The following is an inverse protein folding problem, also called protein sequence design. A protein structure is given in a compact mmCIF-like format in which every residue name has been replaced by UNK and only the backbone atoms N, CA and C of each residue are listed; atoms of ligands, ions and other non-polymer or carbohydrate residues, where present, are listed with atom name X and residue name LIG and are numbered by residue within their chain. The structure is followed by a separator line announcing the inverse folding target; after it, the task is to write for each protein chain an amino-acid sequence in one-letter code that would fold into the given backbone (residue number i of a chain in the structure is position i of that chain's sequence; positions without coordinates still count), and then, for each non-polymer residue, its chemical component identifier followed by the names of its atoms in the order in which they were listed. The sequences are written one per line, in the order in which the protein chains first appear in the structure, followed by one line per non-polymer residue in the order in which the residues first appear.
data_IF_597729884821
#
_entry.id   IF_597729884821
#
_cell.length_a   1.000
_cell.length_b   1.000
_cell.length_c   1.000
_cell.angle_alpha   90.00
_cell.angle_beta   90.00
_cell.angle_gamma   90.00
#
_symmetry.space_group_name_H-M   'P 1'
#
loop_
_entity.id
_entity.type
_entity.pdbx_description
1 polymer ?
#
# COMPACT_ATOMS: atom_id res chain seq x y z
N UNK A 1 -8.21 22.33 26.69
CA UNK A 1 -7.03 21.77 25.27
C UNK A 1 -7.94 21.25 23.85
N UNK A 2 -7.41 22.73 22.88
CA UNK A 2 -7.93 22.20 21.55
C UNK A 2 -6.67 21.48 21.31
N UNK A 3 -7.15 20.38 20.70
CA UNK A 3 -7.08 19.04 19.78
C UNK A 3 -6.96 19.95 18.92
N UNK A 4 -5.34 19.79 18.16
CA UNK A 4 -4.99 20.51 17.16
C UNK A 4 -5.24 19.41 16.49
N UNK A 5 -6.16 19.59 15.17
CA UNK A 5 -6.83 18.92 14.26
C UNK A 5 -5.11 19.09 13.16
N UNK A 6 -4.80 17.54 13.08
CA UNK A 6 -3.52 16.93 12.28
C UNK A 6 -4.05 17.12 11.14
N UNK A 7 -3.66 18.06 10.36
CA UNK A 7 -4.08 17.89 8.51
C UNK A 7 -3.83 16.72 8.25
N UNK A 8 -5.05 16.19 7.02
CA UNK A 8 -4.33 14.88 6.26
C UNK A 8 -2.93 14.56 6.00
N UNK A 9 -2.52 15.73 5.33
CA UNK A 9 -1.11 15.11 5.16
C UNK A 9 -0.15 15.02 6.02
N UNK A 10 -0.41 15.46 7.32
CA UNK A 10 0.37 14.87 8.49
C UNK A 10 -0.05 13.70 9.31
N UNK A 11 -1.18 13.00 8.91
CA UNK A 11 -1.55 11.93 8.84
C UNK A 11 -0.73 11.10 8.15
N UNK A 12 -1.06 11.23 6.82
CA UNK A 12 -0.39 10.45 6.00
C UNK A 12 0.99 10.10 5.92
N UNK A 13 2.24 10.91 6.18
CA UNK A 13 3.34 10.46 6.03
C UNK A 13 3.63 10.11 7.81
N UNK A 14 2.73 9.95 9.04
CA UNK A 14 3.10 9.47 9.78
C UNK A 14 3.08 7.93 9.71
N UNK A 15 1.39 7.37 9.13
CA UNK A 15 1.39 6.56 8.72
C UNK A 15 2.22 5.30 7.83
N UNK A 16 2.88 6.36 7.10
CA UNK A 16 3.82 6.08 6.01
C UNK A 16 4.76 5.57 6.49
N UNK A 17 5.48 6.12 7.37
CA UNK A 17 6.53 5.39 8.52
C UNK A 17 6.34 4.26 9.38
N UNK A 18 5.17 4.12 9.94
CA UNK A 18 4.29 2.71 10.56
C UNK A 18 4.46 1.74 9.70
N UNK A 19 3.68 1.95 8.22
CA UNK A 19 3.44 0.73 7.55
C UNK A 19 5.14 0.50 7.00
N UNK A 20 6.08 1.76 7.01
CA UNK A 20 7.66 1.15 7.02
C UNK A 20 7.94 -0.05 7.78
N UNK A 21 7.72 0.09 8.95
CA UNK A 21 8.36 -1.00 9.80
C UNK A 21 7.63 -2.48 10.22
N UNK A 22 6.39 -2.22 9.69
CA UNK A 22 5.47 -3.44 10.50
C UNK A 22 5.20 -4.54 8.83
N UNK A 23 5.10 -4.03 7.63
CA UNK A 23 4.96 -4.55 6.16
C UNK A 23 3.53 -4.54 6.12
N UNK A 24 2.84 -4.85 6.74
CA UNK A 24 1.34 -4.77 6.55
C UNK A 24 0.77 -4.30 8.30
N UNK A 25 -0.27 -3.64 7.84
CA UNK A 25 -0.63 -3.23 9.10
C UNK A 25 -2.09 -2.97 9.34
N UNK A 26 -2.94 -3.78 10.08
CA UNK A 26 -4.69 -3.87 10.57
C UNK A 26 -5.06 -2.15 10.59
N UNK A 27 -5.82 -1.55 10.51
CA UNK A 27 -7.01 -0.58 10.82
C UNK A 27 -6.85 -0.15 12.12
N UNK A 28 -6.94 -1.14 12.89
CA UNK A 28 -6.88 -1.55 14.46
C UNK A 28 -5.25 -1.29 14.67
N UNK A 29 -4.48 -1.36 14.45
CA UNK A 29 -3.40 -1.55 14.91
C UNK A 29 -2.58 0.05 14.16
N UNK A 30 -2.76 0.39 13.25
CA UNK A 30 -2.73 1.84 12.59
C UNK A 30 -3.28 2.90 13.39
N UNK A 31 -4.56 2.03 14.10
CA UNK A 31 -5.54 3.55 15.13
C UNK A 31 -4.73 3.38 16.09
N UNK A 32 -4.31 2.86 16.80
CA UNK A 32 -3.53 2.43 18.06
C UNK A 32 -2.10 2.99 18.21
N UNK A 33 -0.97 2.88 17.11
CA UNK A 33 0.42 3.56 16.80
C UNK A 33 0.07 4.99 16.78
N UNK A 34 -0.75 5.26 15.68
CA UNK A 34 -0.33 6.70 15.36
C UNK A 34 -1.42 7.38 16.28
N UNK A 35 -2.33 6.83 16.65
CA UNK A 35 -3.15 7.72 17.80
C UNK A 35 -4.55 8.47 17.20
N UNK A 36 -4.54 7.95 16.02
CA UNK A 36 -5.83 8.53 14.90
C UNK A 36 -7.15 7.51 15.57
N UNK A 37 -8.18 7.94 15.18
CA UNK A 37 -9.19 7.25 15.41
C UNK A 37 -9.67 6.62 14.23
N UNK A 38 -10.10 4.94 14.48
CA UNK A 38 -10.71 4.29 12.95
C UNK A 38 -11.05 5.04 12.71
N UNK A 39 -12.11 6.35 12.71
CA UNK A 39 -13.23 6.99 11.99
C UNK A 39 -12.50 7.72 11.00
N UNK A 40 -11.55 8.42 11.25
CA UNK A 40 -10.15 9.10 10.98
C UNK A 40 -9.34 8.74 9.68
N UNK A 41 -9.49 7.12 9.94
CA UNK A 41 -8.49 6.50 9.13
C UNK A 41 -9.85 6.14 8.15
N UNK A 42 -10.54 5.77 8.47
CA UNK A 42 -12.10 5.65 7.24
C UNK A 42 -12.07 6.78 6.43
N UNK A 43 -12.11 7.86 6.86
CA UNK A 43 -12.32 8.99 6.07
C UNK A 43 -10.90 9.24 5.40
N UNK A 44 -9.85 8.80 5.49
CA UNK A 44 -9.11 9.66 4.69
C UNK A 44 -7.89 8.24 3.89
N UNK A 45 -8.46 7.46 4.86
CA UNK A 45 -7.64 6.08 3.66
C UNK A 45 -8.06 6.42 2.09
N UNK A 46 -9.15 6.58 1.49
CA UNK A 46 -8.80 6.34 -0.19
C UNK A 46 -7.89 7.63 -0.61
N UNK A 47 -7.79 8.94 0.33
CA UNK A 47 -7.21 9.73 0.27
C UNK A 47 -5.32 9.19 0.17
N UNK A 48 -5.06 8.60 1.19
CA UNK A 48 -4.12 8.03 1.91
C UNK A 48 -3.26 7.01 0.38
N UNK A 49 -4.52 6.60 0.14
CA UNK A 49 -4.29 5.16 -0.87
C UNK A 49 -3.90 5.56 -2.44
N UNK A 50 -4.50 7.35 -2.96
CA UNK A 50 -4.58 7.82 -3.96
C UNK A 50 -3.06 8.56 -3.87
N UNK A 51 -2.46 9.19 -2.68
CA UNK A 51 -1.60 9.94 -3.04
C UNK A 51 -0.03 9.06 -2.93
N UNK A 52 -0.48 7.79 -1.80
CA UNK A 52 1.22 7.14 -1.79
C UNK A 52 0.80 5.44 -1.98
N UNK A 53 1.90 5.34 -2.10
CA UNK A 53 1.50 3.79 -3.20
C UNK A 53 0.98 2.64 -2.14
N UNK A 54 -0.02 2.71 -1.74
CA UNK A 54 -0.38 2.12 -0.32
C UNK A 54 -1.76 1.31 -0.80
N UNK A 55 -1.70 -0.29 -0.65
CA UNK A 55 -2.85 -0.73 -1.16
C UNK A 55 -3.95 -1.28 0.34
N UNK A 56 -4.94 -1.75 0.35
CA UNK A 56 -5.54 -2.31 1.05
C UNK A 56 -6.46 -3.09 0.60
N UNK A 57 -6.10 -4.72 1.53
CA UNK A 57 -6.20 -5.82 1.37
C UNK A 57 -6.43 -6.75 2.23
N UNK A 58 -7.26 -7.84 2.06
CA UNK A 58 -7.73 -8.78 3.40
C UNK A 58 -7.50 -8.01 4.63
N UNK A 59 -8.11 -6.68 4.78
CA UNK A 59 -8.18 -6.04 6.22
C UNK A 59 -7.04 -5.60 6.54
N UNK A 60 -6.10 -5.59 5.60
CA UNK A 60 -4.54 -5.13 5.99
C UNK A 60 -4.30 -3.92 4.76
N UNK A 61 -3.36 -2.36 5.58
CA UNK A 61 -2.64 -1.89 4.85
C UNK A 61 -1.33 -2.47 4.32
N UNK A 62 -0.76 -2.30 3.14
CA UNK A 62 0.34 -2.54 2.91
C UNK A 62 1.07 -1.38 1.77
N UNK A 63 2.15 -1.37 1.21
CA UNK A 63 3.01 -0.64 0.63
C UNK A 63 2.80 -1.90 -1.01
N UNK A 64 2.11 -0.91 -2.01
CA UNK A 64 2.27 -1.42 -3.00
C UNK A 64 3.71 -2.29 -3.67
N UNK A 65 3.97 -3.22 -3.49
CA UNK A 65 5.21 -3.89 -4.04
C UNK A 65 4.56 -4.50 -5.20
N UNK A 66 5.18 -4.01 -6.46
CA UNK A 66 4.75 -4.60 -7.62
C UNK A 66 5.25 -5.99 -7.72
N UNK A 67 4.20 -7.04 -8.00
CA UNK A 67 4.72 -8.55 -8.12
C UNK A 67 5.89 -8.44 -9.28
N UNK A 68 6.98 -8.86 -8.96
CA UNK A 68 8.08 -9.22 -9.79
C UNK A 68 7.49 -10.17 -10.67
N UNK A 69 6.86 -9.16 -11.92
CA UNK A 69 6.43 -10.45 -12.94
C UNK A 69 8.46 -10.28 -13.67
N UNK A 70 8.04 -11.76 -13.59
CA UNK A 70 9.27 -12.51 -13.84
C UNK A 70 8.54 -12.63 -15.72
N UNK A 71 8.87 -11.94 -16.42
CA UNK A 71 8.79 -12.21 -17.98
C UNK A 71 9.37 -13.20 -17.64
N UNK A 72 9.58 -14.51 -18.35
CA UNK A 72 10.23 -15.59 -18.31
C UNK A 72 10.04 -16.02 -19.73
N UNK A 73 11.08 -14.41 -20.34
CA UNK A 73 10.92 -15.24 -21.42
C UNK A 73 11.14 -16.41 -22.34
N UNK A 74 10.47 -17.13 -22.09
CA UNK A 74 10.51 -18.41 -22.44
C UNK A 74 11.38 -18.81 -23.92
N UNK A 75 12.48 -19.59 -23.86
CA UNK A 75 12.87 -19.64 -25.39
C UNK A 75 11.83 -19.98 -26.26
N UNK A 76 11.75 -19.46 -27.15
CA UNK A 76 10.55 -20.04 -28.66
C UNK A 76 10.85 -21.65 -28.76
N UNK A 77 9.81 -22.07 -28.74
CA UNK A 77 9.25 -23.33 -29.01
C UNK A 77 10.36 -23.40 -30.15
N UNK A 78 10.62 -24.32 -31.00
CA UNK A 78 10.82 -25.12 -32.16
C UNK A 78 10.45 -25.37 -32.91
N UNK A 79 9.40 -25.43 -32.41
CA UNK A 79 7.57 -24.64 -33.73
C UNK A 79 7.54 -23.17 -33.76
N UNK A 80 7.96 -22.41 -33.39
CA UNK A 80 8.08 -21.11 -33.80
C UNK A 80 9.57 -20.90 -34.82
N UNK A 81 10.38 -21.23 -34.95
CA UNK A 81 11.74 -21.38 -35.32
C UNK A 81 11.41 -21.58 -37.12
N UNK A 82 10.26 -22.71 -37.18
CA UNK A 82 10.24 -23.45 -38.43
C UNK A 82 9.26 -22.41 -39.28
N UNK A 83 8.51 -21.88 -38.86
CA UNK A 83 7.28 -20.79 -39.20
C UNK A 83 8.75 -19.52 -39.71
N UNK A 84 9.46 -19.09 -39.03
CA UNK A 84 9.96 -17.95 -39.70
C UNK A 84 11.51 -18.26 -40.55
N UNK A 85 11.34 -19.40 -41.41
CA UNK A 85 12.26 -19.84 -42.54
C UNK A 85 11.82 -19.98 -43.46
#
# INVERSE_FOLDING_TARGET
MNRLRRSSKIWFKHWDQIISLEDTLSRVSLSEQSGASVQTIKSLQGDWMRQNDIVYENGVFSHFKPRNISISLLPATEKEKERLK
#
